data_IF_887877020869
#
_entry.id   IF_887877020869
#
_cell.length_a   1.000
_cell.length_b   1.000
_cell.length_c   1.000
_cell.angle_alpha   90.00
_cell.angle_beta   90.00
_cell.angle_gamma   90.00
#
_symmetry.space_group_name_H-M   'P 1'
#
loop_
_entity.id
_entity.type
_entity.pdbx_description
1 polymer ?
#
# COMPACT_ATOMS: atom_id res chain seq x y z
N UNK A 1 20.07 -20.41 -17.37
CA UNK A 1 21.13 -20.73 -17.96
C UNK A 1 22.37 -21.76 -16.59
N UNK A 2 22.43 -23.41 -17.01
CA UNK A 2 23.08 -24.13 -16.28
C UNK A 2 24.57 -23.60 -16.18
N UNK A 3 25.25 -24.60 -15.38
CA UNK A 3 26.56 -24.10 -15.37
C UNK A 3 27.61 -24.03 -16.66
N UNK A 4 27.20 -25.45 -17.45
CA UNK A 4 27.97 -25.54 -18.26
C UNK A 4 27.46 -24.27 -19.66
N UNK A 5 26.37 -24.00 -19.33
CA UNK A 5 25.89 -22.80 -20.46
C UNK A 5 27.31 -21.90 -20.40
N UNK A 6 27.27 -21.78 -19.25
CA UNK A 6 27.99 -20.48 -18.46
C UNK A 6 29.82 -20.54 -19.33
N UNK A 7 30.45 -21.42 -18.63
CA UNK A 7 31.36 -21.75 -19.00
C UNK A 7 31.75 -22.08 -20.45
N UNK A 8 30.44 -22.82 -21.55
CA UNK A 8 30.91 -22.51 -22.95
C UNK A 8 30.55 -21.12 -23.37
N UNK A 9 30.28 -20.23 -22.73
CA UNK A 9 30.31 -18.93 -23.08
C UNK A 9 31.34 -18.24 -22.53
N UNK A 10 32.06 -18.61 -21.87
CA UNK A 10 33.16 -17.69 -21.17
C UNK A 10 34.45 -18.57 -21.96
N UNK A 11 34.54 -19.78 -22.33
CA UNK A 11 35.29 -20.19 -23.21
C UNK A 11 35.32 -19.77 -25.04
N UNK A 12 34.14 -19.41 -24.83
CA UNK A 12 33.95 -19.08 -26.78
C UNK A 12 35.02 -17.82 -27.08
N UNK A 13 35.71 -18.44 -28.37
CA UNK A 13 36.54 -16.98 -28.91
C UNK A 13 36.58 -16.94 -30.20
N UNK A 14 36.28 -15.98 -30.86
CA UNK A 14 36.68 -15.56 -32.11
C UNK A 14 37.05 -14.49 -32.66
N UNK A 15 37.35 -14.28 -33.45
CA UNK A 15 38.58 -13.32 -34.13
C UNK A 15 37.64 -12.10 -34.22
N UNK A 16 36.38 -12.01 -34.38
CA UNK A 16 35.50 -11.08 -34.30
C UNK A 16 34.64 -10.32 -32.86
N UNK A 17 34.46 -11.40 -32.50
CA UNK A 17 33.88 -10.95 -30.92
C UNK A 17 34.30 -11.41 -29.67
N UNK A 18 34.40 -10.71 -28.48
CA UNK A 18 34.75 -10.71 -27.24
C UNK A 18 33.29 -10.77 -26.72
N UNK A 19 32.95 -11.75 -25.93
CA UNK A 19 32.05 -11.95 -24.63
C UNK A 19 32.17 -11.71 -23.46
N UNK A 20 31.58 -11.13 -22.95
CA UNK A 20 31.96 -10.91 -21.33
C UNK A 20 31.18 -10.78 -20.29
N UNK A 21 30.72 -10.95 -19.28
CA UNK A 21 29.66 -10.52 -18.45
C UNK A 21 29.11 -9.18 -18.03
N UNK A 22 28.16 -8.81 -18.09
CA UNK A 22 28.11 -7.47 -17.20
C UNK A 22 26.65 -6.80 -16.72
N UNK A 23 26.21 -5.76 -16.24
CA UNK A 23 25.29 -5.38 -16.06
C UNK A 23 24.58 -4.44 -16.82
N UNK A 24 23.59 -4.18 -16.56
CA UNK A 24 22.37 -3.11 -17.19
C UNK A 24 23.01 -1.90 -17.46
N UNK A 25 23.71 -1.58 -16.74
CA UNK A 25 24.01 -0.67 -16.19
C UNK A 25 25.63 -0.18 -16.92
N UNK A 26 26.08 -1.34 -17.11
CA UNK A 26 27.14 -1.58 -18.24
C UNK A 26 27.25 -1.52 -19.14
N UNK A 27 26.18 -2.07 -19.96
CA UNK A 27 25.44 -1.94 -20.82
C UNK A 27 25.20 -0.58 -21.78
N UNK A 28 24.51 0.09 -20.60
CA UNK A 28 23.73 1.24 -20.91
C UNK A 28 24.94 2.11 -21.33
N UNK A 29 26.16 1.83 -20.28
CA UNK A 29 27.14 3.27 -20.54
C UNK A 29 28.41 2.72 -21.49
N UNK A 30 28.29 1.82 -22.11
CA UNK A 30 29.01 1.14 -23.11
C UNK A 30 28.58 1.72 -24.18
N UNK A 31 27.24 1.55 -24.56
CA UNK A 31 26.27 2.09 -25.99
C UNK A 31 25.90 4.38 -26.00
N UNK A 32 26.11 4.52 -24.67
CA UNK A 32 25.69 5.73 -24.43
C UNK A 32 26.08 7.20 -25.67
N UNK A 33 27.43 6.34 -25.80
CA UNK A 33 27.32 7.62 -27.11
C UNK A 33 27.44 7.36 -28.65
N UNK A 34 26.56 5.95 -28.89
CA UNK A 34 26.57 5.59 -29.95
C UNK A 34 25.06 6.17 -30.30
N UNK A 35 25.19 7.00 -31.65
CA UNK A 35 24.42 7.53 -32.54
C UNK A 35 23.33 6.50 -32.84
N UNK A 36 22.45 6.13 -32.03
CA UNK A 36 21.13 4.98 -31.70
C UNK A 36 20.06 5.36 -32.09
N UNK A 37 18.80 4.77 -33.31
CA UNK A 37 17.97 5.82 -33.42
C UNK A 37 17.11 5.89 -32.35
N UNK A 38 15.93 6.81 -32.31
CA UNK A 38 15.11 7.16 -31.17
C UNK A 38 13.80 6.95 -31.92
N UNK A 39 12.96 6.05 -30.73
CA UNK A 39 11.98 5.62 -30.82
C UNK A 39 10.64 6.12 -30.12
N UNK A 40 9.83 7.10 -30.88
CA UNK A 40 8.77 7.20 -30.34
C UNK A 40 7.41 6.85 -30.70
N UNK A 41 7.47 5.84 -29.55
CA UNK A 41 6.16 4.72 -29.46
C UNK A 41 5.72 4.14 -28.01
N UNK A 42 4.56 3.43 -28.21
CA UNK A 42 4.12 3.08 -27.31
C UNK A 42 4.87 1.43 -27.16
N UNK A 43 6.02 1.37 -26.48
CA UNK A 43 6.39 0.10 -26.03
C UNK A 43 5.86 -0.82 -25.46
N UNK A 44 4.42 -0.64 -25.11
CA UNK A 44 3.76 -1.67 -23.98
C UNK A 44 2.51 -2.39 -25.33
N UNK A 45 2.59 -2.14 -26.46
CA UNK A 45 1.45 -2.79 -27.36
C UNK A 45 2.16 -4.31 -27.46
N UNK A 46 3.12 -4.92 -26.33
CA UNK A 46 3.00 -6.51 -26.38
C UNK A 46 1.81 -7.17 -24.81
N UNK A 47 0.79 -8.10 -25.37
CA UNK A 47 0.21 -8.78 -23.96
C UNK A 47 -0.75 -7.31 -23.52
N UNK A 48 -1.00 -6.68 -24.07
CA UNK A 48 -1.81 -5.41 -23.53
C UNK A 48 -3.01 -5.77 -22.56
N UNK A 49 -3.64 -7.15 -22.58
CA UNK A 49 -4.33 -7.60 -22.32
C UNK A 49 -4.50 -7.70 -20.64
N UNK A 50 -2.85 -8.11 -20.22
CA UNK A 50 -2.72 -8.04 -18.91
C UNK A 50 -2.35 -7.09 -18.06
N UNK A 51 -3.22 -6.20 -18.46
CA UNK A 51 -3.12 -4.25 -17.81
C UNK A 51 -4.34 -4.46 -17.69
N UNK A 52 -5.41 -5.36 -18.43
CA UNK A 52 -6.90 -5.01 -17.62
C UNK A 52 -7.30 -6.26 -17.03
N UNK A 53 -6.64 -7.44 -17.32
CA UNK A 53 -7.13 -8.98 -16.74
C UNK A 53 -6.99 -8.97 -15.34
N UNK A 54 -8.24 -9.77 -14.75
CA UNK A 54 -8.31 -9.97 -13.35
C UNK A 54 -8.42 -8.66 -12.82
N UNK A 55 -9.57 -7.62 -13.14
CA UNK A 55 -9.47 -5.78 -12.27
C UNK A 55 -9.41 -6.39 -10.84
N UNK A 56 -10.10 -7.34 -10.36
CA UNK A 56 -10.13 -7.38 -9.28
C UNK A 56 -9.20 -7.64 -8.00
N UNK A 57 -8.16 -8.31 -8.41
CA UNK A 57 -7.01 -8.63 -7.56
C UNK A 57 -5.79 -7.07 -8.00
N UNK A 58 -5.92 -6.56 -8.89
CA UNK A 58 -5.03 -5.57 -9.56
C UNK A 58 -5.80 -4.41 -8.35
N UNK A 59 -7.34 -4.32 -8.09
CA UNK A 59 -7.76 -3.13 -7.35
C UNK A 59 -7.58 -3.23 -5.72
N UNK A 60 -7.61 -5.04 -5.42
CA UNK A 60 -7.18 -5.26 -4.47
C UNK A 60 -5.60 -5.46 -3.61
N UNK A 61 -4.68 -5.59 -4.82
CA UNK A 61 -3.17 -4.77 -4.63
C UNK A 61 -3.14 -3.33 -4.31
N UNK A 62 -3.52 -2.63 -4.99
CA UNK A 62 -3.47 -1.02 -4.97
C UNK A 62 -4.56 -0.47 -3.86
N UNK A 63 -5.52 -1.45 -3.10
CA UNK A 63 -5.96 -0.90 -2.24
C UNK A 63 -5.16 -1.32 -0.66
N UNK A 64 -4.54 -2.38 -0.60
CA UNK A 64 -3.82 -2.82 0.00
C UNK A 64 -2.36 -1.94 0.33
N UNK A 65 -1.66 -1.56 -1.00
CA UNK A 65 -0.45 -0.96 -0.88
C UNK A 65 -0.87 0.64 -0.38
N UNK A 66 -1.87 1.11 -0.50
CA UNK A 66 -2.38 2.26 -0.04
C UNK A 66 -2.99 2.33 1.16
N UNK A 67 -3.54 1.16 1.86
CA UNK A 67 -3.80 0.70 3.21
C UNK A 67 -2.81 1.29 4.18
N UNK A 68 -1.81 -0.10 3.54
CA UNK A 68 -0.15 -0.39 4.64
C UNK A 68 0.31 0.92 4.36
N UNK A 69 0.44 2.14 3.64
CA UNK A 69 1.39 3.15 3.54
C UNK A 69 0.93 3.92 5.08
N UNK A 70 -0.62 3.74 4.77
CA UNK A 70 -1.49 4.85 5.48
C UNK A 70 -1.18 4.35 6.90
N UNK A 71 -1.27 3.21 7.18
CA UNK A 71 -1.02 2.07 8.86
C UNK A 71 0.14 2.42 8.94
N UNK A 72 0.98 2.36 8.18
CA UNK A 72 2.71 2.97 8.40
C UNK A 72 2.70 3.88 9.17
N UNK A 73 2.31 4.89 8.59
CA UNK A 73 2.51 6.46 8.76
C UNK A 73 2.11 6.66 10.25
N UNK A 74 0.40 6.58 10.39
CA UNK A 74 -0.26 7.02 11.43
C UNK A 74 0.09 6.02 12.75
N UNK A 75 0.40 4.77 12.86
CA UNK A 75 1.23 3.56 13.45
C UNK A 75 2.48 4.50 14.28
N UNK A 76 3.22 4.81 13.26
CA UNK A 76 4.77 6.12 13.62
C UNK A 76 4.18 7.01 14.03
N UNK A 77 3.53 7.67 14.01
CA UNK A 77 2.61 8.72 14.68
C UNK A 77 2.62 8.74 15.76
N UNK A 78 1.54 7.69 15.82
CA UNK A 78 1.07 7.55 17.50
C UNK A 78 1.77 6.73 18.20
N UNK A 79 2.93 5.87 17.70
CA UNK A 79 4.52 5.33 18.57
C UNK A 79 5.37 6.69 19.07
N UNK A 80 5.31 7.60 18.34
CA UNK A 80 5.91 8.61 18.77
C UNK A 80 4.84 9.44 20.13
N UNK A 81 3.91 9.72 20.00
CA UNK A 81 3.15 10.52 20.80
C UNK A 81 2.66 9.94 22.18
N UNK A 82 2.90 8.28 21.64
CA UNK A 82 2.62 8.07 23.04
C UNK A 82 3.44 6.90 23.77
N UNK A 83 4.45 7.12 23.13
CA UNK A 83 5.91 6.05 23.58
C UNK A 83 5.39 4.84 23.34
N UNK A 84 4.66 3.89 22.34
CA UNK A 84 3.90 2.69 22.61
C UNK A 84 5.13 1.90 21.43
N UNK A 85 4.98 1.03 21.35
CA UNK A 85 5.72 -0.20 20.44
C UNK A 85 4.69 0.50 18.79
N UNK A 86 5.80 0.04 18.20
CA UNK A 86 5.06 0.33 16.36
C UNK A 86 4.95 -1.27 16.15
N UNK A 87 4.16 -1.47 15.01
CA UNK A 87 3.04 -2.86 14.61
C UNK A 87 4.29 -3.11 14.05
N UNK A 88 5.67 -2.88 13.77
CA UNK A 88 6.57 -3.54 12.44
C UNK A 88 6.10 -4.97 12.30
N UNK A 89 6.33 -5.86 13.18
CA UNK A 89 6.23 -7.21 12.49
C UNK A 89 5.14 -7.68 11.62
N UNK A 90 4.06 -7.11 12.23
CA UNK A 90 2.31 -7.34 11.52
C UNK A 90 2.38 -6.64 10.27
N UNK A 91 3.47 -5.18 10.31
CA UNK A 91 3.49 -4.45 9.07
C UNK A 91 3.82 -5.25 7.65
N UNK A 92 5.41 -5.79 8.77
CA UNK A 92 6.35 -6.38 7.46
C UNK A 92 5.79 -7.98 7.07
N UNK A 93 4.88 -8.49 7.78
CA UNK A 93 4.33 -9.59 7.17
C UNK A 93 3.09 -9.27 6.50
N UNK A 94 2.04 -8.64 6.46
CA UNK A 94 1.48 -7.57 5.49
C UNK A 94 2.08 -7.27 4.52
N UNK A 95 3.07 -6.59 4.32
CA UNK A 95 3.76 -6.56 3.40
C UNK A 95 4.52 -6.99 1.97
N UNK A 96 4.85 -8.64 2.79
CA UNK A 96 5.91 -9.83 2.31
C UNK A 96 4.58 -10.07 1.50
N UNK A 97 2.69 -10.26 2.00
CA UNK A 97 2.07 -10.73 1.36
C UNK A 97 1.59 -10.22 0.07
N UNK A 98 1.74 -9.05 0.07
CA UNK A 98 1.54 -7.96 -0.52
C UNK A 98 2.54 -8.11 -1.94
N UNK A 99 3.59 -8.35 -2.11
CA UNK A 99 4.74 -7.84 -2.57
C UNK A 99 4.93 -9.59 -3.44
N UNK A 100 4.62 -10.42 -2.27
CA UNK A 100 4.89 -11.85 -3.11
C UNK A 100 3.54 -12.32 -4.35
N UNK A 101 2.16 -11.35 -4.17
CA UNK A 101 1.78 -11.26 -4.82
C UNK A 101 1.68 -10.69 -6.33
N UNK A 102 2.77 -9.71 -6.50
CA UNK A 102 3.06 -8.93 -7.03
C UNK A 102 3.92 -9.67 -8.32
N UNK A 103 4.01 -10.94 -8.22
CA UNK A 103 4.76 -12.15 -9.18
C UNK A 103 4.19 -11.75 -10.34
N UNK A 104 5.05 -11.66 -11.22
CA UNK A 104 4.42 -11.33 -12.80
C UNK A 104 3.65 -11.96 -13.45
N UNK A 105 3.12 -13.43 -13.13
CA UNK A 105 2.52 -14.55 -13.88
C UNK A 105 1.31 -13.83 -12.83
N UNK A 106 1.13 -13.44 -11.53
CA UNK A 106 0.25 -13.05 -10.82
C UNK A 106 -0.55 -11.92 -11.56
N UNK A 107 -0.04 -11.24 -11.08
CA UNK A 107 -0.19 -9.59 -11.53
C UNK A 107 -0.74 -9.61 -13.14
N UNK A 108 -0.12 -9.88 -13.79
CA UNK A 108 -0.54 -10.40 -15.31
C UNK A 108 -1.63 -11.00 -15.45
N UNK A 109 -2.32 -11.48 -14.73
CA UNK A 109 -3.28 -12.04 -15.14
C UNK A 109 -2.99 -13.66 -15.98
N UNK A 110 -2.04 -14.50 -15.69
CA UNK A 110 -1.61 -15.89 -16.64
C UNK A 110 -1.88 -17.12 -15.66
N UNK A 111 -1.72 -16.94 -14.46
CA UNK A 111 -1.73 -18.14 -13.27
C UNK A 111 -2.81 -18.67 -13.29
N UNK A 112 -3.19 -20.31 -12.79
CA UNK A 112 -4.19 -20.51 -12.62
C UNK A 112 -5.55 -19.98 -11.35
N UNK A 113 -6.52 -20.58 -11.34
CA UNK A 113 -7.62 -19.81 -10.65
C UNK A 113 -7.76 -19.88 -9.10
N UNK A 114 -6.84 -21.05 -8.83
CA UNK A 114 -6.33 -21.41 -7.20
C UNK A 114 -5.91 -20.73 -6.86
N UNK A 115 -4.66 -19.61 -7.70
CA UNK A 115 -3.37 -18.92 -6.77
C UNK A 115 -3.87 -17.38 -7.00
N UNK A 116 -5.46 -17.38 -7.55
CA UNK A 116 -6.29 -16.18 -7.59
C UNK A 116 -7.07 -16.10 -5.88
N UNK A 117 -7.51 -17.44 -5.90
CA UNK A 117 -8.07 -17.49 -4.40
C UNK A 117 -7.39 -17.05 -3.48
N UNK A 118 -6.17 -18.14 -3.71
CA UNK A 118 -4.84 -17.65 -2.24
C UNK A 118 -4.08 -16.07 -2.18
N UNK A 119 -4.53 -15.56 -3.34
CA UNK A 119 -4.34 -14.26 -3.87
C UNK A 119 -5.19 -12.94 -2.88
N UNK A 120 -6.31 -13.71 -3.08
CA UNK A 120 -7.46 -12.56 -2.36
C UNK A 120 -7.45 -12.96 -1.38
N UNK A 121 -6.62 -14.18 -0.86
CA UNK A 121 -6.90 -14.56 1.01
C UNK A 121 -5.77 -13.68 1.28
N UNK A 122 -4.18 -13.94 0.74
CA UNK A 122 -3.43 -12.76 1.21
C UNK A 122 -3.27 -11.79 1.14
N UNK A 123 -4.38 -11.10 0.18
CA UNK A 123 -4.85 -9.34 0.26
C UNK A 123 -6.00 -9.14 1.46
N UNK A 124 -6.86 -10.07 1.64
CA UNK A 124 -7.57 -9.50 2.83
C UNK A 124 -6.90 -9.29 4.35
N UNK A 125 -6.28 -10.21 4.42
CA UNK A 125 -5.01 -10.28 5.28
C UNK A 125 -4.22 -9.22 5.28
N UNK A 126 -3.84 -8.42 4.31
CA UNK A 126 -3.22 -7.45 4.22
C UNK A 126 -3.96 -6.38 4.64
N UNK A 127 -5.27 -5.89 4.13
CA UNK A 127 -6.49 -5.43 4.26
C UNK A 127 -6.83 -4.95 5.98
N UNK A 128 -7.08 -6.48 6.26
CA UNK A 128 -7.34 -6.52 7.90
C UNK A 128 -6.34 -6.05 8.14
N UNK A 129 -4.92 -5.81 8.48
CA UNK A 129 -3.98 -5.95 9.41
C UNK A 129 -3.80 -4.40 9.27
N UNK A 130 -3.87 -3.77 8.08
CA UNK A 130 -3.49 -2.32 7.71
C UNK A 130 -4.71 -1.46 9.03
N UNK A 131 -6.35 -2.36 8.39
CA UNK A 131 -7.09 -1.48 9.11
C UNK A 131 -7.11 -1.75 10.53
N UNK A 132 -6.87 -2.31 11.28
CA UNK A 132 -6.07 -2.89 12.67
C UNK A 132 -5.51 -2.15 13.29
N UNK A 133 -4.31 -1.85 12.62
CA UNK A 133 -3.18 -0.35 13.41
C UNK A 133 -3.32 0.68 12.86
N UNK A 134 -4.30 1.00 11.80
CA UNK A 134 -4.53 2.13 11.33
C UNK A 134 -5.88 2.70 12.64
N UNK A 135 -6.65 1.92 12.83
CA UNK A 135 -7.68 2.21 13.44
C UNK A 135 -7.40 2.00 15.19
N UNK A 136 -6.18 1.58 15.53
CA UNK A 136 -5.58 2.04 16.75
C UNK A 136 -4.94 3.16 16.73
N UNK A 137 -4.59 3.63 16.03
CA UNK A 137 -3.43 4.86 15.60
C UNK A 137 -4.64 5.88 16.12
N UNK A 138 -5.69 5.94 14.96
CA UNK A 138 -6.99 6.84 14.72
C UNK A 138 -7.60 6.83 16.31
N UNK A 139 -7.91 5.51 17.17
CA UNK A 139 -8.68 5.96 18.25
C UNK A 139 -7.43 6.47 19.25
N UNK A 140 -6.02 6.48 19.56
CA UNK A 140 -5.18 6.24 20.30
C UNK A 140 -5.23 8.58 20.26
N UNK A 141 -4.76 9.31 18.98
CA UNK A 141 -4.99 10.10 18.32
C UNK A 141 -6.19 10.87 18.62
N UNK A 142 -7.09 10.31 18.45
CA UNK A 142 -8.58 11.05 18.64
C UNK A 142 -8.33 11.02 20.05
N UNK A 143 -8.64 10.41 21.32
CA UNK A 143 -8.57 10.49 22.55
C UNK A 143 -8.03 11.69 23.00
N UNK A 144 -6.53 11.94 22.46
CA UNK A 144 -5.75 12.87 22.57
C UNK A 144 -6.10 14.41 22.76
N UNK A 145 -7.06 14.63 21.62
CA UNK A 145 -7.35 15.66 21.10
C UNK A 145 -9.05 16.17 21.91
N UNK A 146 -8.80 17.58 22.35
CA UNK A 146 -9.54 18.05 22.99
C UNK A 146 -11.01 18.12 21.96
N UNK A 147 -11.84 17.78 22.22
CA UNK A 147 -13.50 18.31 20.72
C UNK A 147 -14.33 19.02 21.76
N UNK A 148 -13.86 19.25 22.87
CA UNK A 148 -14.80 20.11 24.22
C UNK A 148 -15.18 21.43 23.54
N UNK A 149 -14.13 22.37 23.14
CA UNK A 149 -14.29 23.69 22.61
C UNK A 149 -14.98 24.37 23.38
N UNK A 150 -13.68 24.06 24.66
CA UNK A 150 -13.85 25.05 26.02
C UNK A 150 -14.88 24.68 26.71
N UNK A 151 -16.38 23.53 26.50
CA UNK A 151 -17.76 23.26 27.33
C UNK A 151 -17.24 22.26 27.97
N UNK A 152 -17.55 22.59 29.49
CA UNK A 152 -17.04 21.75 30.27
C UNK A 152 -18.57 20.39 29.99
N UNK A 153 -17.81 19.14 29.84
CA UNK A 153 -19.27 17.94 29.69
C UNK A 153 -19.08 17.68 31.11
N UNK A 154 -20.49 18.11 31.81
CA UNK A 154 -20.17 17.21 33.23
C UNK A 154 -20.30 15.24 33.23
N UNK A 155 -19.13 15.02 33.97
CA UNK A 155 -19.89 13.48 34.06
C UNK A 155 -20.15 13.37 35.08
N UNK A 156 -21.12 12.66 34.84
CA UNK A 156 -22.72 11.95 35.53
C UNK A 156 -21.87 10.76 35.92
N UNK A 157 -21.94 10.51 37.39
CA UNK A 157 -21.32 9.20 37.89
C UNK A 157 -22.51 7.86 37.51
N UNK A 158 -23.76 8.32 37.02
CA UNK A 158 -24.56 7.80 36.32
C UNK A 158 -24.49 7.84 34.81
N UNK A 159 -23.90 7.03 33.84
CA UNK A 159 -23.13 7.34 32.88
C UNK A 159 -24.40 6.12 32.30
N UNK A 160 -25.45 6.78 31.88
CA UNK A 160 -26.70 6.33 30.94
C UNK A 160 -25.88 5.76 29.52
N UNK A 161 -26.17 4.85 29.19
CA UNK A 161 -25.12 4.63 27.49
C UNK A 161 -25.87 5.72 26.39
N UNK A 162 -27.19 6.25 26.86
CA UNK A 162 -28.07 7.11 26.12
C UNK A 162 -27.68 8.62 26.20
N UNK A 163 -26.65 8.76 26.77
CA UNK A 163 -25.86 10.55 27.45
C UNK A 163 -25.54 10.58 25.91
N UNK A 164 -24.72 10.11 25.44
CA UNK A 164 -23.82 9.98 24.05
C UNK A 164 -25.01 10.55 22.99
N UNK A 165 -25.99 9.79 23.08
CA UNK A 165 -26.77 10.31 21.77
C UNK A 165 -27.46 11.77 22.22
N UNK A 166 -27.21 12.13 23.40
CA UNK A 166 -28.16 13.76 24.16
C UNK A 166 -26.96 14.45 24.01
N UNK A 167 -25.95 14.68 24.19
CA UNK A 167 -25.03 15.55 24.50
C UNK A 167 -25.42 16.44 23.05
N UNK A 168 -25.96 17.74 23.76
CA UNK A 168 -25.95 18.86 23.69
C UNK A 168 -24.92 19.39 22.65
N UNK A 169 -24.51 19.81 21.27
CA UNK A 169 -23.42 19.93 20.92
C UNK A 169 -23.55 19.32 19.24
N UNK A 170 -23.72 18.40 19.15
CA UNK A 170 -23.21 17.73 17.70
C UNK A 170 -22.42 16.70 18.11
N UNK A 171 -21.80 15.69 17.46
CA UNK A 171 -21.08 14.51 17.23
C UNK A 171 -19.74 14.80 16.46
N UNK A 172 -18.48 15.75 17.47
CA UNK A 172 -17.10 15.66 17.10
C UNK A 172 -17.02 14.61 16.24
N UNK A 173 -16.21 15.43 15.16
CA UNK A 173 -15.32 14.59 14.20
C UNK A 173 -13.75 14.38 13.98
N UNK A 174 -12.96 13.52 13.71
CA UNK A 174 -11.69 14.02 13.91
C UNK A 174 -11.66 13.21 12.40
N UNK A 175 -11.27 14.19 11.15
CA UNK A 175 -10.51 13.84 10.13
C UNK A 175 -9.02 14.06 10.24
N UNK A 176 -8.51 12.70 9.28
CA UNK A 176 -6.92 12.09 9.13
C UNK A 176 -6.54 12.59 7.92
N UNK A 177 -5.38 13.08 7.65
CA UNK A 177 -4.89 13.57 6.37
C UNK A 177 -3.51 12.82 6.36
N UNK A 178 -3.24 11.34 5.82
CA UNK A 178 -1.82 10.73 5.98
C UNK A 178 -0.71 11.49 4.63
N UNK A 179 -1.50 12.77 4.18
CA UNK A 179 -0.46 13.24 3.17
C UNK A 179 0.00 14.50 4.11
N UNK A 180 1.39 15.01 3.65
CA UNK A 180 2.27 15.83 4.35
C UNK A 180 1.93 17.41 3.58
N UNK A 181 0.76 17.79 3.05
CA UNK A 181 -0.03 18.42 2.24
C UNK A 181 -1.12 19.10 2.12
N UNK A 182 -2.15 19.84 2.70
CA UNK A 182 -3.01 20.20 2.50
C UNK A 182 -3.88 19.07 1.09
N UNK A 183 -4.95 18.27 1.52
CA UNK A 183 -5.93 17.39 0.17
C UNK A 183 -7.53 18.38 0.26
N UNK A 184 -8.07 18.23 -0.62
CA UNK A 184 -9.47 18.64 -0.80
C UNK A 184 -10.33 17.16 -1.30
N UNK A 185 -11.05 16.71 -0.42
CA UNK A 185 -11.27 15.31 -0.34
C UNK A 185 -12.87 15.24 0.00
N UNK A 186 -13.74 14.22 -0.72
CA UNK A 186 -15.53 14.29 -0.04
C UNK A 186 -15.03 13.02 1.43
N UNK A 187 -15.61 13.29 2.44
CA UNK A 187 -15.87 12.89 3.27
C UNK A 187 -16.87 12.07 3.75
N UNK A 188 -16.97 10.97 3.96
CA UNK A 188 -18.69 10.40 4.64
C UNK A 188 -18.25 10.02 5.95
N UNK A 189 -20.17 10.76 6.25
CA UNK A 189 -19.58 11.17 7.77
C UNK A 189 -21.24 10.01 8.09
N UNK A 190 -21.27 9.17 8.93
CA UNK A 190 -22.34 8.65 9.46
C UNK A 190 -22.85 9.60 10.59
N UNK A 191 -23.96 9.74 10.17
CA UNK A 191 -24.56 11.74 10.80
C UNK A 191 -26.42 10.73 11.33
N UNK A 192 -26.43 10.55 12.40
CA UNK A 192 -27.89 10.30 12.84
C UNK A 192 -29.13 12.18 11.91
N UNK A 193 -28.80 11.73 10.84
CA UNK A 193 -30.12 13.06 9.96
C UNK A 193 -31.05 12.93 11.55
N UNK A 194 -31.62 13.81 12.00
CA UNK A 194 -32.86 14.48 12.32
C UNK A 194 -33.57 14.48 11.10
N UNK A 195 -34.04 13.76 11.00
CA UNK A 195 -35.73 14.15 9.94
C UNK A 195 -36.48 15.95 10.36
N UNK A 196 -36.34 16.36 9.39
CA UNK A 196 -36.52 18.09 9.47
C UNK A 196 -38.04 17.92 9.07
#
# INVERSE_FOLDING_TARGET
PTVKMLETLLAYHDDTHTLKFSSPDGFYEAVKDLDLPEIYDDLQHHASGCYSTLSAHKKANRTAEMRLLSAERWDTVASRLFAIPAAREKLADAWKRVLFNQFHDIFGGCSIREAYDDVLEAMGFALHTAGEIRNAAYQRISWAIDTSRGKKVPLSKDFDFRTWENAMGGAPHVVFNPHPFPVTAHIRLLTKTASV
#
